data_IF_693706692834
#
_entry.id   IF_693706692834
#
_cell.length_a   1.000
_cell.length_b   1.000
_cell.length_c   1.000
_cell.angle_alpha   90.00
_cell.angle_beta   90.00
_cell.angle_gamma   90.00
#
_symmetry.space_group_name_H-M   'P 1'
#
loop_
_entity.id
_entity.type
_entity.pdbx_description
1 polymer ?
#
# COMPACT_ATOMS: atom_id res chain seq x y z
N UNK A 1 -21.95 -5.26 -6.25
CA UNK A 1 -20.73 -5.41 -5.06
C UNK A 1 -20.84 -5.04 -3.83
N UNK A 2 -21.00 -6.34 -2.32
CA UNK A 2 -21.07 -5.77 -1.13
C UNK A 2 -20.17 -5.03 -1.00
N UNK A 3 -20.22 -3.44 -0.62
CA UNK A 3 -19.39 -2.39 -0.19
C UNK A 3 -18.74 -3.00 1.27
N UNK A 4 -17.84 -3.71 1.14
CA UNK A 4 -16.98 -4.29 2.58
C UNK A 4 -16.73 -2.99 3.14
N UNK A 5 -17.19 -3.05 4.78
CA UNK A 5 -16.80 -1.63 5.27
C UNK A 5 -16.56 -2.05 6.86
N UNK A 6 -15.53 -1.44 7.53
CA UNK A 6 -16.06 -1.57 9.36
C UNK A 6 -16.51 -0.19 10.08
N UNK A 7 -16.91 -0.69 11.18
CA UNK A 7 -16.91 0.66 11.90
C UNK A 7 -16.22 1.43 12.48
N UNK A 8 -16.40 2.86 12.20
CA UNK A 8 -14.98 4.41 12.56
C UNK A 8 -14.39 3.04 14.02
N UNK A 9 -15.36 2.72 15.28
CA UNK A 9 -14.89 2.07 16.48
C UNK A 9 -13.52 0.92 15.29
N UNK A 10 -13.72 0.42 14.83
CA UNK A 10 -12.63 -0.57 14.57
C UNK A 10 -11.74 -0.44 13.65
N UNK A 11 -11.76 1.14 12.38
CA UNK A 11 -10.53 1.75 12.37
C UNK A 11 -9.30 2.37 13.18
N UNK A 12 -10.39 2.98 14.24
CA UNK A 12 -10.00 3.55 15.35
C UNK A 12 -8.72 2.66 15.97
N UNK A 13 -9.43 1.67 16.50
CA UNK A 13 -8.55 0.51 16.76
C UNK A 13 -7.44 -0.18 15.78
N UNK A 14 -7.50 0.04 14.78
CA UNK A 14 -6.51 -0.03 13.60
C UNK A 14 -5.32 1.00 13.82
N UNK A 15 -5.83 1.94 13.62
CA UNK A 15 -4.77 3.03 13.81
C UNK A 15 -3.69 3.11 15.20
N UNK A 16 -5.07 2.87 16.47
CA UNK A 16 -4.40 3.38 17.52
C UNK A 16 -3.41 1.18 17.63
N UNK A 17 -3.64 0.61 16.74
CA UNK A 17 -2.91 -0.30 16.99
C UNK A 17 -1.33 0.21 16.15
N UNK A 18 -1.13 0.43 14.84
CA UNK A 18 -0.68 0.93 14.27
C UNK A 18 0.51 2.39 14.70
N UNK A 19 -0.21 3.14 15.56
CA UNK A 19 0.32 4.07 16.70
C UNK A 19 1.22 3.12 17.37
N UNK A 20 0.84 2.13 18.29
CA UNK A 20 1.76 1.88 19.30
C UNK A 20 2.83 1.28 18.53
N UNK A 21 2.29 0.20 17.43
CA UNK A 21 3.69 -0.13 16.72
C UNK A 21 5.06 0.87 16.21
N UNK A 22 4.46 1.54 15.93
CA UNK A 22 5.44 3.15 15.11
C UNK A 22 6.22 3.83 16.26
N UNK A 23 5.42 3.67 17.56
CA UNK A 23 6.05 4.14 18.89
C UNK A 23 7.40 3.00 19.51
N UNK A 24 6.45 1.28 19.03
CA UNK A 24 7.56 1.10 20.39
C UNK A 24 8.45 0.65 19.63
N UNK A 25 8.65 0.35 17.87
CA UNK A 25 9.81 0.26 17.11
C UNK A 25 10.63 1.39 16.73
N UNK A 26 10.36 2.73 17.73
CA UNK A 26 11.05 3.81 17.47
C UNK A 26 11.19 4.45 15.80
N UNK A 27 10.45 4.22 14.80
CA UNK A 27 10.32 4.43 13.99
C UNK A 27 10.95 5.93 13.90
N UNK A 28 10.97 6.55 12.56
CA UNK A 28 11.49 7.54 12.29
C UNK A 28 10.68 8.30 10.92
N UNK A 29 9.77 9.24 11.26
CA UNK A 29 8.90 10.01 10.06
C UNK A 29 8.70 11.42 10.44
N UNK A 30 8.32 12.11 9.92
CA UNK A 30 7.78 14.29 9.81
C UNK A 30 6.52 13.69 10.77
N UNK A 31 7.06 14.12 12.39
CA UNK A 31 5.90 14.25 13.39
C UNK A 31 5.32 15.91 13.26
N UNK A 32 4.31 16.56 14.62
CA UNK A 32 3.77 17.55 14.10
C UNK A 32 4.19 17.94 15.74
N UNK A 33 3.79 19.16 16.33
CA UNK A 33 3.86 19.59 17.24
C UNK A 33 3.29 19.62 18.36
N UNK A 34 1.74 19.32 17.77
CA UNK A 34 0.38 19.23 18.28
C UNK A 34 -0.45 18.49 17.20
N UNK A 35 -1.36 17.90 17.96
CA UNK A 35 -2.37 17.02 17.24
C UNK A 35 -3.98 17.55 18.26
N UNK A 36 -4.67 17.44 17.30
CA UNK A 36 -5.91 18.06 17.66
C UNK A 36 -6.84 17.06 16.90
N UNK A 37 -7.85 16.50 17.36
CA UNK A 37 -8.99 16.21 17.14
C UNK A 37 -10.51 16.43 17.67
N UNK A 38 -11.27 16.70 17.33
CA UNK A 38 -12.98 17.71 17.52
C UNK A 38 -12.19 18.86 18.83
N UNK A 39 -12.24 18.42 19.79
CA UNK A 39 -12.27 19.27 21.51
C UNK A 39 -11.39 18.90 22.32
N UNK A 40 -10.30 17.90 21.22
CA UNK A 40 -9.03 17.51 22.65
C UNK A 40 -7.90 17.77 21.31
N UNK A 41 -7.12 18.33 22.39
CA UNK A 41 -5.59 18.36 21.58
C UNK A 41 -4.52 18.15 22.50
N UNK A 42 -3.20 17.35 22.36
CA UNK A 42 -2.22 17.05 22.75
C UNK A 42 -1.15 17.43 21.94
N UNK A 43 0.04 17.72 23.04
CA UNK A 43 1.25 17.83 22.45
C UNK A 43 1.64 16.71 22.08
N UNK A 44 2.80 16.48 21.30
CA UNK A 44 3.95 15.28 20.97
C UNK A 44 4.41 14.06 21.63
N UNK A 45 4.92 14.84 22.71
CA UNK A 45 5.08 14.47 24.20
C UNK A 45 3.56 13.61 24.87
N UNK A 46 2.58 14.32 24.93
CA UNK A 46 1.79 14.12 25.68
C UNK A 46 1.66 12.62 24.55
N UNK A 47 1.04 12.90 23.45
CA UNK A 47 0.54 11.99 23.10
C UNK A 47 1.60 10.20 23.02
N UNK A 48 2.56 10.48 22.84
CA UNK A 48 3.37 9.24 22.64
C UNK A 48 3.60 8.53 24.18
N UNK A 49 3.29 9.60 25.25
CA UNK A 49 3.18 9.57 26.12
C UNK A 49 1.99 8.37 26.49
N UNK A 50 0.87 8.74 25.77
CA UNK A 50 -0.40 8.53 26.04
C UNK A 50 -0.38 6.74 25.41
N UNK A 51 0.17 6.76 24.14
CA UNK A 51 0.74 5.56 23.46
C UNK A 51 0.76 4.45 24.07
N UNK A 52 2.28 4.95 24.77
CA UNK A 52 3.06 4.05 25.80
C UNK A 52 2.13 3.25 26.42
N UNK A 53 1.75 4.29 27.53
CA UNK A 53 0.92 3.82 28.99
C UNK A 53 0.03 3.27 28.29
N UNK A 54 -0.77 2.75 27.20
CA UNK A 54 -1.75 2.29 27.20
C UNK A 54 -1.46 1.01 26.44
N UNK A 55 0.12 0.94 25.71
CA UNK A 55 -0.02 -0.38 25.61
C UNK A 55 -0.20 -0.92 24.34
N UNK A 56 -0.77 -2.29 24.54
CA UNK A 56 -1.67 -3.51 23.59
C UNK A 56 -2.88 -2.75 23.47
N UNK A 57 -3.31 -2.10 24.76
CA UNK A 57 -4.77 -1.87 25.20
C UNK A 57 -5.45 -0.89 24.00
N UNK A 58 -5.47 -1.26 23.12
CA UNK A 58 -6.09 -0.52 21.35
C UNK A 58 -7.30 0.53 21.44
N UNK A 59 -8.24 0.42 22.70
CA UNK A 59 -9.33 0.58 22.85
C UNK A 59 -9.06 1.95 21.94
N UNK A 60 -10.55 2.69 21.47
CA UNK A 60 -10.86 3.28 20.78
C UNK A 60 -10.21 4.89 20.92
N UNK A 61 -9.52 5.42 20.65
CA UNK A 61 -8.98 7.16 20.81
C UNK A 61 -9.12 7.55 19.72
N UNK A 62 -9.65 8.70 18.92
CA UNK A 62 -9.41 9.20 17.84
C UNK A 62 -8.54 10.79 17.82
N UNK A 63 -7.99 10.80 18.86
CA UNK A 63 -6.49 11.34 19.20
C UNK A 63 -5.32 10.74 18.29
N UNK A 64 -5.56 9.32 19.07
CA UNK A 64 -4.09 8.22 18.57
C UNK A 64 -4.21 8.12 17.24
N UNK A 65 -5.76 8.11 16.59
CA UNK A 65 -5.72 7.89 15.43
C UNK A 65 -5.41 8.89 14.43
N UNK A 66 -5.82 10.22 14.53
CA UNK A 66 -5.27 11.19 14.55
C UNK A 66 -3.44 11.58 13.87
N UNK A 67 -2.99 10.71 14.80
CA UNK A 67 -1.40 10.63 15.00
C UNK A 67 -0.83 9.93 13.95
N UNK A 68 -1.47 9.08 13.58
CA UNK A 68 -1.10 7.66 12.53
C UNK A 68 -2.07 8.95 11.00
N UNK A 69 -2.76 9.56 11.33
CA UNK A 69 -3.61 9.98 10.00
C UNK A 69 -2.73 11.25 9.54
N UNK A 70 -2.07 11.85 10.63
CA UNK A 70 -0.82 13.26 10.15
C UNK A 70 0.41 12.09 9.79
N UNK A 71 0.38 11.23 10.01
CA UNK A 71 1.91 10.38 9.79
C UNK A 71 1.70 9.85 8.60
N UNK A 72 0.72 9.74 8.11
CA UNK A 72 0.24 9.19 6.75
C UNK A 72 0.51 10.94 5.48
N UNK A 73 -0.49 12.07 6.19
CA UNK A 73 -0.55 12.90 5.56
C UNK A 73 0.94 13.74 5.12
N UNK A 74 1.55 13.69 6.27
CA UNK A 74 2.74 14.70 6.23
C UNK A 74 4.12 14.01 5.46
N UNK A 75 3.89 12.95 5.23
CA UNK A 75 5.01 11.97 4.99
C UNK A 75 4.63 11.61 3.28
N UNK A 76 5.87 11.78 2.22
CA UNK A 76 6.08 11.34 1.15
C UNK A 76 6.20 10.34 0.87
N UNK A 77 7.10 9.73 1.85
CA UNK A 77 7.69 8.31 1.97
C UNK A 77 7.00 7.43 2.98
N UNK A 78 6.28 6.30 3.16
CA UNK A 78 5.35 5.99 4.12
C UNK A 78 6.33 4.30 4.16
N UNK A 79 7.69 4.01 4.12
CA UNK A 79 7.87 2.78 4.30
C UNK A 79 8.10 2.13 5.86
N UNK A 80 8.54 3.22 6.66
CA UNK A 80 8.09 3.43 8.04
C UNK A 80 6.90 3.26 8.68
N UNK A 81 5.88 2.76 7.79
CA UNK A 81 4.47 1.92 8.12
C UNK A 81 4.91 0.77 7.96
N UNK A 82 4.12 0.11 8.99
CA UNK A 82 4.00 -1.72 9.25
C UNK A 82 3.46 -2.35 7.44
N UNK A 83 4.01 -3.44 6.89
CA UNK A 83 2.69 -4.26 5.79
C UNK A 83 1.87 -4.22 5.94
N UNK A 84 1.01 -4.62 7.44
CA UNK A 84 -0.33 -4.55 7.21
C UNK A 84 -0.48 -4.50 9.31
N UNK A 85 -1.57 -4.41 9.46
CA UNK A 85 -2.27 -4.58 10.70
C UNK A 85 -3.54 -5.20 10.98
N UNK A 86 -3.25 -6.20 12.10
CA UNK A 86 -4.36 -7.16 12.45
C UNK A 86 -5.29 -7.07 13.29
N UNK A 87 -6.48 -7.60 12.71
CA UNK A 87 -7.77 -7.04 13.48
C UNK A 87 -7.71 -8.60 15.22
N UNK A 88 -8.48 -8.42 16.17
CA UNK A 88 -9.02 -9.26 16.70
C UNK A 88 -8.84 -10.67 16.63
N UNK A 89 -9.86 -10.71 15.41
CA UNK A 89 -9.95 -11.73 14.41
C UNK A 89 -9.13 -12.40 13.77
N UNK A 90 -7.84 -11.93 13.67
CA UNK A 90 -6.82 -12.04 12.78
C UNK A 90 -6.59 -11.23 11.25
N UNK A 91 -7.79 -10.97 11.10
CA UNK A 91 -7.66 -10.00 10.20
C UNK A 91 -6.86 -9.45 9.48
N UNK A 92 -6.27 -9.91 8.35
CA UNK A 92 -5.25 -8.55 8.12
C UNK A 92 -5.48 -7.32 6.92
N UNK A 93 -5.03 -6.27 7.23
CA UNK A 93 -5.57 -4.99 6.49
C UNK A 93 -4.05 -4.73 6.01
N UNK A 94 -3.60 -4.90 4.75
CA UNK A 94 -2.16 -4.14 4.57
C UNK A 94 -2.67 -3.35 4.08
N UNK A 95 -1.24 -2.07 3.80
CA UNK A 95 -0.49 -1.05 3.88
C UNK A 95 -1.92 0.08 3.07
N UNK A 96 -2.46 -1.08 1.69
CA UNK A 96 -2.71 0.49 0.60
C UNK A 96 -3.75 0.11 1.53
N UNK A 97 -4.58 -0.82 1.61
CA UNK A 97 -6.36 -0.34 2.35
C UNK A 97 -6.06 0.53 3.81
N UNK A 98 -5.08 0.52 4.43
CA UNK A 98 -5.39 1.32 5.92
C UNK A 98 -5.09 2.92 5.19
N UNK A 99 -3.93 2.86 4.37
CA UNK A 99 -3.86 4.04 4.05
C UNK A 99 -4.69 4.50 3.04
N UNK A 100 -5.54 3.98 2.43
CA UNK A 100 -6.67 4.56 1.71
C UNK A 100 -7.81 4.96 2.73
N UNK A 101 -7.93 3.79 3.98
CA UNK A 101 -9.02 4.71 4.70
C UNK A 101 -8.56 5.52 5.30
N UNK A 102 -7.62 6.08 5.82
CA UNK A 102 -7.26 7.20 6.79
C UNK A 102 -6.96 8.10 5.80
N UNK A 103 -6.55 8.33 4.80
CA UNK A 103 -7.13 9.21 4.03
C UNK A 103 -8.43 9.84 3.33
N UNK A 104 -9.14 8.86 3.21
CA UNK A 104 -10.65 8.73 3.50
C UNK A 104 -11.26 9.18 4.42
N UNK A 105 -10.98 8.72 5.28
CA UNK A 105 -11.43 9.18 7.03
C UNK A 105 -11.75 10.46 7.23
N UNK A 106 -9.54 11.01 6.88
CA UNK A 106 -9.23 12.70 7.24
C UNK A 106 -9.87 13.78 6.33
N UNK A 107 -10.34 12.97 4.97
CA UNK A 107 -10.81 13.91 4.30
C UNK A 107 -12.08 13.86 4.35
N UNK A 108 -13.34 13.34 4.95
CA UNK A 108 -14.57 12.79 4.88
C UNK A 108 -14.49 13.92 6.39
N UNK A 109 -13.56 14.00 7.32
CA UNK A 109 -13.70 14.80 8.64
C UNK A 109 -13.34 15.95 8.33
N UNK A 110 -12.58 16.68 7.73
CA UNK A 110 -12.44 17.88 7.31
C UNK A 110 -13.46 18.53 6.87
N UNK A 111 -14.21 17.84 5.51
CA UNK A 111 -15.30 18.11 4.63
C UNK A 111 -16.92 17.92 5.60
N UNK A 112 -17.18 16.93 6.65
CA UNK A 112 -18.33 17.55 8.08
C UNK A 112 -18.03 17.62 8.65
N UNK A 113 -17.05 18.06 9.72
CA UNK A 113 -16.85 18.08 10.52
C UNK A 113 -17.26 16.91 11.72
N UNK A 114 -17.25 15.96 11.31
CA UNK A 114 -17.40 14.88 12.05
C UNK A 114 -16.98 13.68 11.71
N UNK A 115 -17.03 12.25 12.56
CA UNK A 115 -16.27 11.12 11.77
C UNK A 115 -17.37 10.31 11.30
N UNK A 116 -17.30 9.38 10.16
CA UNK A 116 -18.09 8.84 9.64
C UNK A 116 -18.38 7.55 10.80
N UNK A 117 -19.77 6.95 10.22
CA UNK A 117 -20.15 5.90 10.89
C UNK A 117 -19.82 4.58 10.50
N UNK A 118 -19.28 4.23 9.41
CA UNK A 118 -18.37 3.64 8.38
C UNK A 118 -17.31 4.11 7.89
N UNK A 119 -16.42 2.96 7.53
CA UNK A 119 -14.97 2.95 6.49
C UNK A 119 -15.57 2.33 5.98
N UNK A 120 -15.44 2.45 4.36
CA UNK A 120 -15.14 1.44 3.44
C UNK A 120 -14.00 0.73 3.12
N UNK A 121 -14.01 -0.92 2.94
CA UNK A 121 -12.33 -1.01 2.73
C UNK A 121 -11.96 -0.99 1.71
N UNK A 122 -12.80 -0.80 0.70
CA UNK A 122 -12.31 -1.03 -0.73
C UNK A 122 -13.00 1.05 -1.16
N UNK A 123 -11.59 1.16 -1.87
CA UNK A 123 -12.30 2.79 -2.61
C UNK A 123 -12.46 2.44 -3.51
N UNK A 124 -13.51 3.51 -4.46
CA UNK A 124 -13.76 3.66 -6.15
C UNK A 124 -12.71 3.05 -7.18
N UNK A 125 -11.67 3.22 -6.53
CA UNK A 125 -10.10 2.43 -7.37
C UNK A 125 -9.49 1.12 -6.61
N UNK A 126 -10.78 0.33 -6.16
CA UNK A 126 -10.15 -0.84 -5.91
C UNK A 126 -9.23 -1.37 -4.85
N UNK A 127 -8.81 -0.02 -3.98
CA UNK A 127 -7.68 -0.18 -2.76
C UNK A 127 -9.09 -1.15 -1.58
N UNK A 128 -8.31 -1.86 -1.49
CA UNK A 128 -9.03 -2.81 -0.11
C UNK A 128 -8.13 -4.13 0.10
N UNK A 129 -6.80 -4.05 0.06
CA UNK A 129 -6.25 -5.38 0.27
C UNK A 129 -6.57 -5.99 1.53
N UNK A 130 -7.23 -6.62 2.21
CA UNK A 130 -7.00 -7.41 3.19
C UNK A 130 -6.84 -8.98 3.18
N UNK A 131 -6.42 -9.92 4.29
CA UNK A 131 -6.53 -11.20 4.43
C UNK A 131 -7.56 -12.03 3.30
N UNK A 132 -8.46 -11.60 3.57
CA UNK A 132 -9.42 -12.11 2.74
C UNK A 132 -10.36 -11.65 1.49
N UNK A 133 -9.31 -10.56 0.91
CA UNK A 133 -9.14 -10.10 -0.44
C UNK A 133 -8.34 -10.35 -0.91
N UNK A 134 -7.00 -10.90 -1.04
CA UNK A 134 -5.41 -10.96 -1.34
C UNK A 134 -5.45 -11.96 -2.49
N UNK A 135 -6.56 -12.95 -2.31
CA UNK A 135 -7.09 -14.26 -3.19
C UNK A 135 -7.31 -13.80 -4.54
N UNK A 136 -8.36 -12.71 -4.62
CA UNK A 136 -9.23 -12.81 -5.61
C UNK A 136 -8.49 -12.16 -6.89
N UNK A 137 -7.22 -11.16 -6.78
CA UNK A 137 -6.58 -10.71 -7.89
C UNK A 137 -5.50 -11.72 -7.69
N UNK A 138 -4.96 -12.51 -7.52
CA UNK A 138 -4.31 -13.81 -7.74
C UNK A 138 -5.04 -14.72 -8.39
N UNK A 139 -6.41 -15.29 -8.05
CA UNK A 139 -7.08 -16.07 -8.77
C UNK A 139 -7.48 -15.49 -10.31
N UNK A 140 -7.95 -14.04 -10.54
CA UNK A 140 -7.97 -12.89 -11.97
C UNK A 140 -6.92 -13.52 -13.06
N UNK A 141 -5.30 -13.36 -11.79
CA UNK A 141 -4.52 -13.43 -12.97
C UNK A 141 -4.65 -14.59 -13.54
N UNK A 142 -4.43 -15.59 -12.78
CA UNK A 142 -4.35 -17.41 -13.03
C UNK A 142 -5.33 -18.06 -14.02
N UNK A 143 -6.80 -17.31 -13.95
CA UNK A 143 -7.87 -17.78 -14.86
C UNK A 143 -7.42 -17.44 -16.15
N UNK A 144 -6.61 -16.23 -16.38
CA UNK A 144 -6.10 -15.74 -17.26
C UNK A 144 -4.72 -16.30 -18.09
N UNK A 145 -4.03 -15.93 -17.30
CA UNK A 145 -2.10 -16.79 -17.44
C UNK A 145 -1.77 -18.16 -16.80
N UNK A 146 -2.94 -18.80 -16.44
CA UNK A 146 -2.76 -20.27 -16.06
C UNK A 146 -1.79 -19.92 -14.51
N UNK A 147 -2.00 -20.86 -13.95
CA UNK A 147 -0.62 -21.76 -12.65
C UNK A 147 0.60 -20.45 -12.46
N UNK A 148 0.35 -20.39 -11.04
CA UNK A 148 1.72 -19.71 -11.09
C UNK A 148 2.08 -20.03 -9.41
N UNK A 149 3.55 -19.62 -9.14
CA UNK A 149 4.29 -20.46 -7.69
C UNK A 149 4.63 -19.04 -6.72
N UNK A 150 5.33 -18.08 -7.78
CA UNK A 150 5.52 -17.39 -7.14
C UNK A 150 6.28 -15.95 -7.91
N UNK A 151 6.80 -14.92 -7.56
CA UNK A 151 6.66 -13.43 -8.66
C UNK A 151 7.51 -13.41 -9.73
N UNK A 152 8.34 -14.26 -9.56
CA UNK A 152 9.11 -14.57 -11.17
C UNK A 152 8.16 -15.22 -12.06
N UNK A 153 7.54 -16.53 -11.75
CA UNK A 153 6.25 -17.07 -12.24
C UNK A 153 5.55 -16.32 -13.09
N UNK A 154 4.93 -15.14 -12.14
CA UNK A 154 4.11 -14.19 -12.42
C UNK A 154 4.60 -13.38 -13.88
N UNK A 155 5.77 -12.91 -13.31
CA UNK A 155 7.11 -12.16 -14.35
C UNK A 155 6.57 -12.81 -16.06
N UNK A 156 7.46 -13.91 -15.49
CA UNK A 156 6.86 -14.55 -17.18
C UNK A 156 5.90 -14.83 -18.00
N UNK A 157 4.78 -14.89 -17.22
CA UNK A 157 3.53 -14.98 -17.84
C UNK A 157 3.38 -13.71 -18.36
N UNK A 158 3.71 -12.43 -18.65
CA UNK A 158 3.32 -11.13 -19.01
C UNK A 158 4.94 -10.63 -19.66
N UNK A 159 5.76 -11.26 -19.94
CA UNK A 159 6.67 -11.10 -20.48
C UNK A 159 6.81 -10.82 -22.00
N UNK A 160 6.81 -9.76 -22.51
CA UNK A 160 7.00 -9.14 -23.71
C UNK A 160 5.68 -9.30 -24.44
N UNK A 161 4.43 -8.53 -23.08
CA UNK A 161 3.23 -8.46 -23.45
C UNK A 161 2.87 -6.79 -23.60
N UNK A 162 3.99 -6.11 -23.58
CA UNK A 162 3.75 -4.34 -24.36
C UNK A 162 3.99 -3.32 -22.85
N UNK A 163 4.69 -3.16 -22.68
CA UNK A 163 4.84 -1.86 -22.04
C UNK A 163 3.77 -0.25 -22.86
N UNK A 164 3.37 0.58 -21.91
CA UNK A 164 2.50 1.34 -22.20
C UNK A 164 3.29 2.84 -21.80
N UNK A 165 3.40 3.51 -22.55
CA UNK A 165 3.94 4.44 -22.48
C UNK A 165 3.00 5.76 -21.94
N UNK A 166 2.52 6.08 -20.95
CA UNK A 166 1.02 7.03 -20.18
C UNK A 166 1.90 7.56 -18.84
N UNK A 167 1.33 8.97 -17.91
CA UNK A 167 1.76 9.31 -17.33
C UNK A 167 0.37 8.78 -16.02
N UNK A 168 0.59 8.54 -14.56
CA UNK A 168 -0.35 8.26 -13.36
C UNK A 168 -0.45 6.75 -13.71
N UNK A 169 -1.28 6.22 -13.01
CA UNK A 169 -1.99 5.26 -12.81
C UNK A 169 -3.48 5.08 -13.75
N UNK A 170 -3.84 4.36 -14.24
CA UNK A 170 -5.31 4.52 -14.85
C UNK A 170 -5.88 3.15 -15.08
N UNK A 171 -5.55 2.18 -14.54
CA UNK A 171 -6.41 1.14 -15.13
C UNK A 171 -6.10 0.04 -13.51
N UNK A 172 -7.72 -0.41 -13.39
CA UNK A 172 -7.32 -0.74 -12.05
C UNK A 172 -7.11 -2.20 -12.38
N UNK A 173 -6.68 -3.75 -10.65
CA UNK A 173 -5.73 -4.63 -11.34
C UNK A 173 -6.91 -5.32 -12.17
N UNK A 174 -7.59 -5.63 -12.29
CA UNK A 174 -8.41 -5.95 -13.35
C UNK A 174 -8.43 -5.68 -14.48
N UNK A 175 -8.93 -4.48 -14.89
CA UNK A 175 -8.15 -4.29 -16.08
C UNK A 175 -6.98 -3.96 -16.74
N UNK A 176 -5.91 -3.79 -15.40
CA UNK A 176 -4.29 -3.94 -15.79
C UNK A 176 -4.01 -5.37 -16.31
N UNK A 177 -4.33 -6.60 -15.64
CA UNK A 177 -4.69 -7.59 -16.23
C UNK A 177 -5.27 -7.94 -17.18
N UNK A 178 -6.62 -7.69 -17.82
CA UNK A 178 -7.10 -7.44 -19.17
C UNK A 178 -6.29 -7.07 -20.26
N UNK A 179 -5.46 -5.97 -19.97
CA UNK A 179 -4.84 -4.93 -21.14
C UNK A 179 -3.32 -6.02 -21.34
N UNK A 180 -2.43 -5.98 -20.18
CA UNK A 180 -1.82 -7.19 -20.22
C UNK A 180 -2.19 -8.48 -21.64
N UNK A 181 -3.48 -9.53 -20.92
CA UNK A 181 -3.60 -10.25 -21.76
C UNK A 181 -3.52 -10.14 -22.82
N UNK A 182 -4.70 -8.89 -23.28
CA UNK A 182 -4.77 -8.92 -25.04
C UNK A 182 -3.24 -8.07 -25.28
N UNK A 183 -2.51 -7.83 -25.04
CA UNK A 183 -1.31 -7.14 -25.41
C UNK A 183 -1.40 -6.33 -25.77
N UNK A 184 -2.19 -5.09 -24.80
CA UNK A 184 -2.18 -3.29 -24.80
C UNK A 184 -1.53 -2.29 -24.43
N UNK A 185 -0.46 -3.09 -23.76
CA UNK A 185 0.60 -1.88 -22.57
C UNK A 185 -0.36 -1.50 -21.67
N UNK A 186 0.59 -1.72 -20.57
CA UNK A 186 0.51 -0.91 -19.32
C UNK A 186 2.07 -0.43 -18.85
N UNK A 187 1.81 0.91 -18.06
CA UNK A 187 2.77 1.75 -17.29
C UNK A 187 3.54 1.01 -16.47
N UNK A 188 4.53 1.23 -15.97
CA UNK A 188 5.71 1.31 -14.57
C UNK A 188 4.48 1.36 -13.39
N UNK A 189 3.67 2.36 -13.34
CA UNK A 189 2.63 2.32 -12.56
C UNK A 189 1.52 1.53 -11.94
N UNK A 190 0.91 1.30 -12.85
CA UNK A 190 -0.44 -0.06 -13.28
C UNK A 190 0.22 -1.08 -13.00
N UNK A 191 1.66 -1.39 -13.71
CA UNK A 191 2.26 -3.02 -13.53
C UNK A 191 2.80 -3.16 -12.25
N UNK A 192 3.65 -2.35 -11.67
CA UNK A 192 4.01 -2.36 -10.39
C UNK A 192 2.61 -2.79 -9.36
N UNK A 193 1.13 -2.05 -9.22
CA UNK A 193 0.18 -1.97 -8.70
C UNK A 193 -0.32 -3.59 -8.75
N UNK A 194 -0.37 -4.15 -9.62
CA UNK A 194 -0.85 -5.37 -9.74
C UNK A 194 0.18 -6.22 -9.32
N UNK A 195 1.34 -5.84 -9.53
CA UNK A 195 2.65 -6.68 -8.84
C UNK A 195 2.67 -7.19 -7.50
N UNK A 196 2.69 -5.59 -6.83
CA UNK A 196 2.24 -5.43 -5.43
C UNK A 196 0.99 -6.37 -4.69
N UNK A 197 0.01 -6.51 -5.25
CA UNK A 197 -1.15 -7.34 -4.83
C UNK A 197 -0.81 -8.98 -5.09
N UNK A 198 -0.26 -9.27 -5.98
CA UNK A 198 0.29 -10.72 -6.48
C UNK A 198 1.46 -10.80 -5.40
N UNK A 199 2.36 -10.42 -4.93
CA UNK A 199 3.15 -10.61 -4.34
C UNK A 199 2.72 -10.46 -2.33
N UNK A 200 1.84 -10.09 -2.44
CA UNK A 200 1.34 -9.82 -0.96
C UNK A 200 0.44 -11.30 -1.12
N UNK A 201 -0.47 -11.35 -2.17
CA UNK A 201 -1.17 -13.00 -1.91
C UNK A 201 -0.11 -14.12 -2.12
N UNK A 202 1.06 -13.98 -3.03
CA UNK A 202 2.13 -14.93 -2.50
C UNK A 202 2.75 -15.08 -1.52
N UNK A 203 2.88 -14.61 -0.29
CA UNK A 203 3.25 -14.11 0.79
C UNK A 203 4.46 -13.33 0.61
N UNK A 204 4.67 -12.78 0.10
CA UNK A 204 5.67 -11.72 0.17
C UNK A 204 5.75 -10.51 1.21
N UNK A 205 6.69 -10.04 1.63
CA UNK A 205 6.58 -8.58 2.17
C UNK A 205 6.95 -7.94 0.59
N UNK A 206 6.08 -6.77 0.21
CA UNK A 206 6.61 -5.40 -0.72
C UNK A 206 6.23 -4.48 -0.61
N UNK A 207 7.56 -4.06 -1.25
CA UNK A 207 7.51 -2.26 -1.38
C UNK A 207 7.50 -1.56 -2.79
N UNK A 208 6.83 -0.60 -2.96
CA UNK A 208 7.22 0.29 -3.84
C UNK A 208 8.87 1.19 -3.67
N UNK A 209 9.03 0.60 -4.99
CA UNK A 209 10.34 1.62 -5.30
C UNK A 209 10.28 2.72 -6.41
N UNK A 210 10.04 4.66 -5.56
CA UNK A 210 9.61 5.38 -6.64
C UNK A 210 11.56 6.48 -7.31
N UNK A 211 11.63 5.89 -8.08
CA UNK A 211 13.03 6.17 -9.02
C UNK A 211 12.74 7.31 -10.02
N UNK A 212 13.88 8.51 -9.63
CA UNK A 212 13.95 9.08 -10.94
C UNK A 212 14.96 8.46 -11.38
N UNK A 213 14.84 8.28 -12.88
CA UNK A 213 15.95 7.82 -14.03
C UNK A 213 16.86 8.68 -14.27
N UNK A 214 17.70 8.20 -14.46
CA UNK A 214 19.05 9.75 -15.41
C UNK A 214 18.57 10.23 -16.41
N UNK A 215 17.91 9.60 -16.93
CA UNK A 215 17.10 10.36 -18.04
C UNK A 215 16.30 11.69 -17.53
N UNK A 216 15.89 12.13 -16.22
CA UNK A 216 15.04 12.59 -15.31
C UNK A 216 13.81 11.86 -15.74
N UNK A 217 12.95 11.34 -16.14
CA UNK A 217 11.55 10.43 -15.99
C UNK A 217 11.51 9.73 -14.69
N UNK A 218 10.36 10.16 -13.92
CA UNK A 218 9.62 9.26 -12.93
C UNK A 218 9.31 7.46 -13.37
N UNK A 219 10.00 6.53 -12.99
CA UNK A 219 9.98 4.85 -12.72
C UNK A 219 9.45 4.80 -11.24
N UNK A 220 8.68 3.61 -11.40
CA UNK A 220 7.99 2.67 -10.53
C UNK A 220 8.22 1.29 -10.55
N UNK A 221 9.13 0.87 -9.60
CA UNK A 221 9.45 -0.35 -9.55
C UNK A 221 8.73 -1.41 -7.84
N UNK A 222 9.47 -2.55 -7.86
CA UNK A 222 8.88 -3.26 -6.24
C UNK A 222 10.53 -3.89 -5.79
N UNK A 223 10.41 -3.83 -4.94
CA UNK A 223 11.46 -4.79 -3.64
C UNK A 223 10.27 -5.50 -3.32
N UNK A 224 10.74 -6.97 -3.02
CA UNK A 224 10.40 -8.04 -2.51
C UNK A 224 11.05 -9.06 -1.16
N UNK A 225 10.43 -9.39 -0.66
CA UNK A 225 11.35 -10.50 0.53
C UNK A 225 10.32 -11.46 0.69
N UNK A 226 10.90 -12.85 0.64
CA UNK A 226 10.01 -13.92 1.24
C UNK A 226 11.37 -15.20 2.22
N UNK A 227 10.92 -15.75 2.65
CA UNK A 227 11.58 -16.23 3.03
C UNK A 227 12.19 -17.48 2.37
N UNK A 228 11.09 -18.48 1.80
CA UNK A 228 11.59 -19.55 0.78
C UNK A 228 12.16 -19.10 -0.37
N UNK A 229 11.31 -17.95 -1.19
CA UNK A 229 11.73 -17.59 -2.42
C UNK A 229 12.63 -16.40 -2.50
N UNK A 230 12.99 -16.13 -1.90
CA UNK A 230 14.14 -15.06 -1.93
C UNK A 230 15.41 -15.27 -0.37
N UNK A 231 15.26 -16.17 -0.20
CA UNK A 231 16.48 -16.85 1.27
C UNK A 231 16.39 -15.54 1.77
N UNK A 232 15.30 -15.44 2.37
CA UNK A 232 14.87 -13.75 3.45
C UNK A 232 15.79 -12.71 2.66
N UNK A 233 15.74 -12.08 1.56
CA UNK A 233 16.26 -10.76 1.54
C UNK A 233 15.69 -10.29 0.38
N UNK A 234 15.86 -8.50 0.33
CA UNK A 234 15.18 -8.18 -0.53
C UNK A 234 15.78 -8.50 -1.48
N UNK A 235 14.94 -8.31 -3.13
CA UNK A 235 15.01 -8.39 -4.45
C UNK A 235 14.43 -7.50 -4.83
N UNK A 236 14.71 -7.13 -6.10
CA UNK A 236 13.87 -6.00 -6.90
C UNK A 236 13.51 -6.78 -8.32
N UNK A 237 12.45 -6.54 -8.83
CA UNK A 237 11.95 -6.78 -9.72
C UNK A 237 10.92 -5.62 -10.51
N UNK A 238 10.54 -5.40 -11.50
CA UNK A 238 10.45 -4.31 -12.79
C UNK A 238 9.45 -5.35 -13.54
N UNK A 239 7.77 -4.96 -13.29
CA UNK A 239 7.13 -5.70 -14.01
C UNK A 239 7.01 -4.81 -15.37
N UNK A 240 7.28 -3.57 -15.49
CA UNK A 240 7.85 -2.90 -16.32
C UNK A 240 8.51 -3.33 -17.65
N UNK A 241 9.52 -3.55 -17.04
CA UNK A 241 10.84 -3.71 -17.62
C UNK A 241 10.93 -5.02 -18.20
N UNK A 242 10.06 -6.12 -17.65
CA UNK A 242 9.06 -7.35 -18.19
C UNK A 242 8.08 -7.57 -19.46
N UNK A 243 7.30 -6.47 -19.13
CA UNK A 243 6.53 -6.11 -20.00
C UNK A 243 6.60 -5.59 -21.50
N UNK A 244 7.68 -5.13 -21.63
CA UNK A 244 8.53 -4.78 -22.80
C UNK A 244 9.96 -5.95 -23.46
N UNK A 245 9.49 -7.11 -22.98
CA UNK A 245 10.24 -8.44 -22.80
C UNK A 245 11.65 -8.67 -22.58
N UNK A 246 11.90 -7.58 -21.02
CA UNK A 246 13.17 -7.97 -20.95
C UNK A 246 12.94 -9.30 -19.74
N UNK A 247 14.26 -9.76 -19.24
CA UNK A 247 14.43 -10.68 -18.17
C UNK A 247 13.47 -10.87 -17.21
N UNK A 248 13.14 -11.78 -16.44
CA UNK A 248 12.49 -11.30 -15.10
C UNK A 248 13.08 -10.77 -14.33
N UNK A 249 14.59 -10.45 -14.22
CA UNK A 249 15.58 -9.84 -12.90
C UNK A 249 16.16 -8.47 -13.95
N UNK A 250 15.49 -8.00 -14.84
CA UNK A 250 15.61 -6.88 -15.13
C UNK A 250 15.12 -5.85 -14.78
N UNK A 251 15.87 -4.77 -14.40
CA UNK A 251 15.41 -3.67 -13.55
C UNK A 251 15.57 -2.38 -14.02
N UNK A 252 14.61 -1.58 -14.60
CA UNK A 252 14.92 -0.29 -15.22
C UNK A 252 15.43 0.56 -13.90
N UNK A 253 16.03 1.91 -14.52
CA UNK A 253 16.49 2.67 -13.85
C UNK A 253 17.59 2.16 -12.64
N UNK A 254 18.24 1.40 -12.16
CA UNK A 254 18.92 0.92 -11.18
C UNK A 254 20.01 1.87 -10.65
N UNK A 255 20.20 3.00 -11.91
CA UNK A 255 21.55 3.86 -11.66
C UNK A 255 20.96 4.97 -11.14
N UNK A 256 19.84 5.59 -10.71
CA UNK A 256 18.64 6.39 -10.70
C UNK A 256 18.71 6.38 -9.31
N UNK A 257 18.43 8.22 -9.07
CA UNK A 257 18.18 8.37 -7.86
C UNK A 257 16.92 7.79 -7.36
N UNK A 258 16.47 7.22 -6.09
CA UNK A 258 15.92 6.74 -5.29
C UNK A 258 14.97 8.01 -4.52
N UNK A 259 13.75 8.24 -4.68
CA UNK A 259 12.64 9.22 -4.28
C UNK A 259 12.13 8.79 -3.27
N UNK A 260 11.50 7.30 -3.15
CA UNK A 260 11.23 7.12 -1.60
C UNK A 260 10.76 5.51 -2.22
N UNK A 261 10.81 5.02 -0.76
CA UNK A 261 10.45 3.64 -1.01
C UNK A 261 8.17 3.86 -0.31
N UNK A 262 7.91 2.86 -0.77
CA UNK A 262 6.23 3.69 -0.75
C UNK A 262 6.20 4.84 -1.30
N UNK A 263 5.78 5.56 -1.69
CA UNK A 263 6.10 6.48 -1.97
C UNK A 263 4.08 7.39 -1.72
N UNK A 264 3.83 7.67 -1.00
CA UNK A 264 2.38 8.26 -0.35
C UNK A 264 1.20 8.07 -1.50
N UNK A 265 1.68 8.65 -2.77
CA UNK A 265 1.23 8.89 -4.04
C UNK A 265 0.39 7.27 -4.36
N UNK A 266 1.40 6.61 -4.14
CA UNK A 266 1.06 4.99 -5.00
C UNK A 266 0.11 4.73 -3.97
N UNK A 267 -0.61 4.77 -2.84
CA UNK A 267 -1.60 4.40 -2.45
C UNK A 267 -2.72 5.37 -2.22
N UNK A 268 -2.78 6.50 -2.81
CA UNK A 268 -3.86 7.19 -3.41
C UNK A 268 -4.35 7.85 -4.14
N UNK A 269 -3.54 7.60 -5.41
CA UNK A 269 -3.36 7.95 -6.80
C UNK A 269 -3.66 6.13 -7.71
N UNK A 270 -4.60 5.36 -7.23
CA UNK A 270 -4.99 4.98 -8.02
C UNK A 270 -5.75 4.97 -8.84
N UNK A 271 -6.57 4.53 -10.19
CA UNK A 271 -7.14 5.20 -11.01
C UNK A 271 -8.29 6.30 -11.07
N UNK A 272 -7.41 7.42 -11.94
CA UNK A 272 -8.81 8.44 -12.41
C UNK A 272 -9.10 7.59 -13.59
#
# INVERSE_FOLDING_TARGET
MVNEHISFTKYTYLMNRIAYWLVNNNKKFNTRQVYSYMNRVADYGTIIKAIKERGTNYQQDSLIAEFVECAIFDNKDLSFLPNYVSDTDGTKYYKNCYVSMANRVSAYEVLNGVSPAIVYLEDPHGNGTTSDTTDITLKRFTDKFGGVTDIDSCLNKIRGRGYGYYYNSKYNTQETINKIYNKQGVNCTDSSQLFYRLGLALGYNVQFIHVRCRSGTGHVRLRLKHSKYTGGSWIYRDPAAVLDGNSVSSNWCMNGTILAYDPAWIFSDLYQ
#
